data_IF_639482532930
#
_entry.id   IF_639482532930
#
_cell.length_a   1.000
_cell.length_b   1.000
_cell.length_c   1.000
_cell.angle_alpha   90.00
_cell.angle_beta   90.00
_cell.angle_gamma   90.00
#
_symmetry.space_group_name_H-M   'P 1'
#
loop_
_entity.id
_entity.type
_entity.pdbx_description
1 polymer ?
#
# COMPACT_ATOMS: atom_id res chain seq x y z
N UNK A 1 7.93 7.89 28.74
CA UNK A 1 9.47 7.91 27.91
C UNK A 1 8.59 8.41 26.57
N UNK A 2 9.36 10.20 26.54
CA UNK A 2 8.79 10.41 24.91
C UNK A 2 9.86 9.56 23.76
N UNK A 3 8.35 9.19 23.09
CA UNK A 3 9.33 7.93 21.95
C UNK A 3 9.70 9.13 21.24
N UNK A 4 10.96 9.13 21.06
CA UNK A 4 11.97 9.96 20.37
C UNK A 4 11.50 9.85 18.67
N UNK A 5 11.16 10.76 17.73
CA UNK A 5 10.47 10.98 16.66
C UNK A 5 10.91 10.01 15.94
N UNK A 6 10.80 8.94 15.13
CA UNK A 6 11.69 8.19 14.44
C UNK A 6 11.83 9.16 13.41
N UNK A 7 13.13 9.59 12.79
CA UNK A 7 13.33 10.08 11.76
C UNK A 7 13.43 9.15 10.63
N UNK A 8 13.32 9.12 9.63
CA UNK A 8 13.17 8.21 8.30
C UNK A 8 14.54 8.53 7.64
N UNK A 9 15.27 7.51 7.36
CA UNK A 9 16.65 7.91 7.14
C UNK A 9 16.50 8.58 5.27
N UNK A 10 17.34 9.28 4.84
CA UNK A 10 17.67 9.61 3.50
C UNK A 10 17.31 8.50 2.28
N UNK A 11 17.89 7.51 2.63
CA UNK A 11 18.02 6.23 1.89
C UNK A 11 16.47 5.38 1.81
N UNK A 12 15.60 6.00 2.60
CA UNK A 12 14.09 5.61 3.02
C UNK A 12 13.30 6.63 2.29
N UNK A 13 14.01 7.89 2.11
CA UNK A 13 12.37 8.70 2.21
C UNK A 13 11.84 8.64 0.31
N UNK A 14 12.85 7.83 -0.02
CA UNK A 14 11.85 7.49 -1.52
C UNK A 14 10.94 7.07 -1.51
N UNK A 15 10.28 5.76 -0.31
CA UNK A 15 8.87 5.15 -0.23
C UNK A 15 8.15 5.93 0.77
N UNK A 16 8.64 6.88 1.43
CA UNK A 16 7.34 8.04 2.07
C UNK A 16 7.06 8.88 0.86
N UNK A 17 8.24 9.51 -0.01
CA UNK A 17 7.67 10.15 -1.23
C UNK A 17 6.78 9.30 -1.99
N UNK A 18 7.08 8.15 -2.49
CA UNK A 18 6.49 7.69 -3.73
C UNK A 18 5.32 7.27 -3.43
N UNK A 19 4.46 6.87 -2.55
CA UNK A 19 3.01 6.19 -1.72
C UNK A 19 2.25 5.54 -2.35
N UNK A 20 2.31 5.38 -3.91
CA UNK A 20 1.92 4.26 -4.73
C UNK A 20 2.78 2.87 -5.22
N UNK A 21 2.32 1.78 -5.23
CA UNK A 21 3.31 0.76 -5.11
C UNK A 21 2.20 -0.42 -6.09
N UNK A 22 2.82 -0.99 -7.11
CA UNK A 22 1.90 -2.31 -7.54
C UNK A 22 2.69 -3.33 -7.10
N UNK A 23 1.47 -4.29 -6.58
CA UNK A 23 1.67 -5.46 -5.71
C UNK A 23 1.19 -6.38 -7.39
N UNK A 24 1.90 -8.00 -7.38
CA UNK A 24 1.62 -8.71 -8.59
C UNK A 24 1.56 -10.10 -7.77
N UNK A 25 0.48 -10.60 -7.48
CA UNK A 25 0.47 -11.55 -7.41
C UNK A 25 0.39 -12.89 -8.79
N UNK A 26 1.15 -13.53 -9.49
CA UNK A 26 1.38 -14.18 -10.04
C UNK A 26 1.89 -15.70 -10.42
N UNK A 27 1.71 -16.58 -10.39
CA UNK A 27 2.48 -17.73 -10.87
C UNK A 27 1.05 -19.04 -11.00
N UNK A 28 2.05 -20.33 -11.33
CA UNK A 28 0.85 -21.45 -11.85
C UNK A 28 -0.48 -21.47 -11.68
N UNK A 29 -1.05 -21.36 -10.42
CA UNK A 29 -1.79 -20.83 -9.96
C UNK A 29 -2.89 -19.97 -10.77
N UNK A 30 -2.19 -18.87 -11.54
CA UNK A 30 -3.12 -18.45 -12.43
C UNK A 30 -3.94 -18.95 -13.07
N UNK A 31 -3.54 -20.53 -13.73
CA UNK A 31 -4.03 -21.37 -14.73
C UNK A 31 -6.03 -21.98 -13.94
N UNK A 32 -5.81 -21.98 -13.01
CA UNK A 32 -6.74 -22.37 -12.07
C UNK A 32 -7.84 -21.32 -12.22
N UNK A 33 -7.33 -20.04 -12.55
CA UNK A 33 -8.56 -19.09 -11.98
C UNK A 33 -9.38 -18.85 -11.06
N UNK A 34 -9.26 -19.36 -9.86
CA UNK A 34 -9.55 -19.29 -8.61
C UNK A 34 -8.37 -19.29 -7.27
N UNK A 35 -7.93 -18.41 -7.24
CA UNK A 35 -6.97 -17.77 -6.23
C UNK A 35 -5.45 -18.47 -6.51
N UNK A 36 -4.73 -17.86 -5.45
CA UNK A 36 -3.33 -18.39 -5.21
C UNK A 36 -3.36 -19.24 -3.95
N UNK A 37 -4.79 -19.47 -3.86
CA UNK A 37 -4.47 -20.19 -2.23
C UNK A 37 -5.56 -21.91 -2.73
N UNK A 38 -5.19 -21.92 -4.72
CA UNK A 38 -6.14 -23.00 -4.97
C UNK A 38 -6.03 -24.13 -4.04
N UNK A 39 -4.76 -24.62 -4.19
CA UNK A 39 -3.98 -25.71 -4.12
C UNK A 39 -4.66 -26.40 -2.68
N UNK A 40 -4.47 -25.17 -1.49
CA UNK A 40 -4.87 -25.70 -0.01
C UNK A 40 -6.15 -25.70 0.44
N UNK A 41 -7.20 -24.43 -0.20
CA UNK A 41 -8.78 -24.35 -0.39
C UNK A 41 -8.98 -25.22 -0.91
N UNK A 42 -8.90 -26.19 -1.68
CA UNK A 42 -9.83 -27.07 -2.46
C UNK A 42 -9.38 -28.20 -2.40
N UNK A 43 -7.82 -28.89 -1.29
CA UNK A 43 -7.38 -29.94 -1.49
C UNK A 43 -6.71 -30.17 -2.14
N UNK A 44 -5.97 -30.11 -3.14
CA UNK A 44 -6.09 -30.37 -4.75
C UNK A 44 -4.78 -31.45 -4.16
N UNK A 45 -4.71 -32.50 -5.12
CA UNK A 45 -3.58 -33.51 -4.93
C UNK A 45 -1.92 -32.46 -5.07
N UNK A 46 -1.12 -32.88 -4.50
CA UNK A 46 0.03 -31.97 -4.21
C UNK A 46 0.43 -32.56 -5.60
N UNK A 47 1.06 -33.35 -6.00
CA UNK A 47 1.94 -34.26 -7.66
C UNK A 47 0.58 -33.25 -8.68
N UNK A 48 -0.64 -33.62 -8.93
CA UNK A 48 -1.46 -33.35 -10.01
C UNK A 48 -0.80 -31.52 -9.99
N UNK A 49 -1.27 -31.02 -8.63
CA UNK A 49 -0.57 -29.49 -9.16
C UNK A 49 0.46 -29.53 -9.50
N UNK A 50 1.46 -29.81 -8.99
CA UNK A 50 2.92 -29.52 -9.22
C UNK A 50 2.89 -29.78 -10.87
N UNK A 51 2.86 -31.13 -11.30
CA UNK A 51 2.74 -31.15 -13.12
C UNK A 51 2.09 -30.34 -13.85
N UNK A 52 0.74 -30.21 -13.39
CA UNK A 52 0.59 -28.59 -14.19
C UNK A 52 0.98 -27.44 -13.70
N UNK A 53 1.98 -27.24 -12.20
CA UNK A 53 2.90 -25.97 -12.12
C UNK A 53 3.73 -26.26 -13.68
N UNK A 54 4.12 -27.14 -13.22
CA UNK A 54 5.60 -27.41 -14.14
C UNK A 54 5.26 -27.30 -16.08
N UNK A 55 4.08 -27.82 -15.94
CA UNK A 55 3.62 -27.70 -17.42
C UNK A 55 3.00 -26.29 -17.81
N UNK A 56 2.58 -25.08 -16.90
CA UNK A 56 2.52 -23.72 -17.55
C UNK A 56 3.41 -22.90 -18.07
N UNK A 57 3.17 -22.41 -19.10
CA UNK A 57 3.74 -21.88 -19.91
C UNK A 57 2.94 -20.22 -20.23
N UNK A 58 3.64 -19.33 -19.87
CA UNK A 58 2.79 -17.85 -20.33
C UNK A 58 3.34 -17.16 -21.57
N UNK A 59 2.82 -17.32 -22.81
CA UNK A 59 3.23 -17.28 -24.00
C UNK A 59 3.47 -15.63 -24.11
N UNK A 60 2.33 -15.23 -23.49
CA UNK A 60 2.01 -13.52 -23.45
C UNK A 60 2.72 -12.87 -22.08
N UNK A 61 3.74 -13.58 -21.64
CA UNK A 61 4.05 -12.27 -20.85
C UNK A 61 5.39 -11.42 -21.04
N UNK A 62 5.15 -10.13 -21.10
CA UNK A 62 5.77 -8.92 -21.68
C UNK A 62 6.16 -8.19 -20.34
N UNK A 63 6.98 -8.21 -19.62
CA UNK A 63 8.10 -7.46 -18.57
C UNK A 63 7.73 -5.74 -18.83
N UNK A 64 7.91 -5.70 -19.99
CA UNK A 64 8.13 -4.14 -20.51
C UNK A 64 7.12 -3.71 -20.90
N UNK A 65 5.76 -4.14 -21.37
CA UNK A 65 4.03 -3.90 -21.24
C UNK A 65 4.07 -3.54 -19.60
N UNK A 66 4.41 -4.05 -18.87
CA UNK A 66 3.81 -4.37 -17.26
C UNK A 66 4.64 -2.94 -17.13
N UNK A 67 6.13 -2.99 -17.07
CA UNK A 67 6.61 -1.94 -16.29
C UNK A 67 6.05 -0.51 -17.02
N UNK A 68 6.05 -0.24 -18.26
CA UNK A 68 5.16 1.03 -19.43
C UNK A 68 3.72 1.07 -18.45
N UNK A 69 2.88 0.05 -18.51
CA UNK A 69 2.02 0.49 -17.96
C UNK A 69 2.15 0.70 -16.65
N UNK A 70 2.83 0.28 -15.41
CA UNK A 70 2.94 0.63 -14.17
C UNK A 70 3.51 2.31 -13.90
N UNK A 71 4.12 2.35 -14.77
CA UNK A 71 4.93 3.87 -14.98
C UNK A 71 4.23 4.74 -15.21
N UNK A 72 2.89 4.11 -15.99
CA UNK A 72 2.07 5.57 -16.82
C UNK A 72 0.63 5.23 -16.21
N UNK A 73 0.41 4.53 -15.59
CA UNK A 73 -0.67 4.63 -13.52
C UNK A 73 0.19 5.44 -12.94
N UNK A 74 1.18 5.85 -13.11
CA UNK A 74 1.76 7.08 -11.31
C UNK A 74 2.47 5.82 -10.66
N UNK A 75 2.59 4.46 -10.94
CA UNK A 75 3.32 3.62 -9.25
C UNK A 75 4.85 4.35 -9.70
N UNK A 76 5.45 4.18 -8.59
CA UNK A 76 6.59 4.65 -7.85
C UNK A 76 7.72 3.31 -7.99
N UNK A 77 6.64 2.17 -7.42
CA UNK A 77 7.72 0.79 -7.00
C UNK A 77 6.55 -0.52 -7.56
N UNK A 78 7.19 -1.48 -7.78
CA UNK A 78 6.71 -2.52 -7.96
C UNK A 78 7.26 -3.78 -7.09
N UNK A 79 6.30 -4.42 -6.45
CA UNK A 79 6.42 -6.07 -5.88
C UNK A 79 5.99 -7.58 -6.55
N UNK A 80 6.61 -8.12 -6.88
CA UNK A 80 7.03 -9.38 -7.87
C UNK A 80 6.76 -10.73 -6.53
N UNK A 81 5.46 -11.72 -6.66
CA UNK A 81 5.89 -12.66 -6.29
C UNK A 81 6.51 -13.46 -6.14
N UNK A 82 8.20 -13.21 -6.35
CA UNK A 82 8.89 -14.29 -6.60
C UNK A 82 9.26 -15.75 -6.26
N UNK A 83 8.17 -16.04 -5.08
CA UNK A 83 7.53 -17.32 -4.84
C UNK A 83 6.62 -17.35 -3.72
N UNK A 84 4.93 -17.99 -4.17
CA UNK A 84 4.02 -17.94 -3.37
C UNK A 84 4.17 -19.35 -2.50
N UNK A 85 3.53 -19.54 -1.66
CA UNK A 85 2.62 -20.97 -0.41
C UNK A 85 2.96 -21.97 -1.43
N UNK A 86 2.40 -22.06 -2.85
CA UNK A 86 2.71 -23.57 -3.76
C UNK A 86 4.32 -23.90 -3.85
N UNK A 87 5.22 -22.90 -3.22
CA UNK A 87 6.55 -23.05 -3.44
C UNK A 87 7.18 -23.01 -4.97
N UNK A 88 6.13 -22.34 -5.86
CA UNK A 88 6.99 -22.78 -6.92
C UNK A 88 8.04 -21.18 -7.38
N UNK A 89 8.51 -21.24 -7.69
CA UNK A 89 10.10 -20.15 -7.85
C UNK A 89 9.82 -19.49 -9.15
N UNK A 90 9.14 -18.12 -9.48
CA UNK A 90 9.60 -17.50 -10.90
C UNK A 90 11.05 -17.01 -11.03
N UNK A 91 11.90 -17.94 -10.69
CA UNK A 91 13.66 -17.34 -10.89
C UNK A 91 14.22 -18.07 -11.02
N UNK A 92 15.84 -18.91 -11.78
CA UNK A 92 16.21 -19.68 -11.97
C UNK A 92 17.19 -20.18 -10.22
N UNK A 93 16.85 -20.91 -9.37
CA UNK A 93 17.31 -21.33 -7.99
C UNK A 93 17.85 -22.24 -8.52
N UNK A 94 19.19 -22.32 -7.95
CA UNK A 94 19.84 -23.39 -7.59
C UNK A 94 19.43 -24.69 -6.55
N UNK A 95 18.46 -24.20 -6.07
CA UNK A 95 18.32 -25.19 -5.03
C UNK A 95 17.21 -25.93 -5.28
N UNK A 96 16.15 -25.87 -6.26
CA UNK A 96 14.87 -26.39 -6.63
C UNK A 96 14.91 -26.52 -8.05
N UNK A 97 14.35 -27.92 -8.71
CA UNK A 97 14.03 -27.88 -9.96
C UNK A 97 12.56 -27.32 -10.33
N UNK A 98 12.02 -27.15 -9.54
CA UNK A 98 10.60 -26.28 -9.37
C UNK A 98 10.29 -24.81 -9.15
N UNK A 99 10.90 -24.64 -10.43
CA UNK A 99 11.62 -22.90 -10.95
C UNK A 99 10.65 -22.71 -12.35
N UNK A 100 9.96 -21.67 -12.88
CA UNK A 100 10.11 -21.40 -13.85
C UNK A 100 11.08 -21.55 -15.21
N UNK A 101 12.83 -21.35 -14.42
CA UNK A 101 13.87 -21.10 -15.50
C UNK A 101 14.24 -22.86 -16.10
N UNK A 102 13.84 -24.01 -15.09
CA UNK A 102 14.03 -25.43 -15.41
C UNK A 102 12.81 -26.49 -15.87
N UNK A 103 11.66 -25.59 -15.76
CA UNK A 103 9.96 -26.13 -16.35
C UNK A 103 9.08 -25.51 -17.56
N UNK A 104 8.54 -25.90 -17.84
CA UNK A 104 8.10 -25.29 -19.43
C UNK A 104 8.38 -23.86 -19.85
N UNK A 105 8.60 -23.36 -18.77
CA UNK A 105 8.37 -21.87 -19.51
C UNK A 105 10.00 -21.50 -19.69
N UNK A 106 10.96 -22.06 -19.81
CA UNK A 106 12.56 -22.04 -19.52
C UNK A 106 13.18 -20.56 -19.06
N UNK A 107 12.32 -19.95 -18.16
CA UNK A 107 12.51 -18.19 -18.66
C UNK A 107 12.72 -17.84 -16.77
N UNK A 108 13.50 -17.00 -16.70
CA UNK A 108 13.93 -16.28 -15.04
C UNK A 108 12.77 -15.20 -15.33
N UNK A 109 11.50 -15.15 -15.04
CA UNK A 109 10.89 -14.44 -14.97
C UNK A 109 11.10 -12.95 -13.79
N UNK A 110 11.53 -13.11 -12.68
CA UNK A 110 12.51 -12.58 -11.83
C UNK A 110 13.34 -11.42 -12.53
N UNK A 111 14.11 -12.33 -13.16
CA UNK A 111 14.86 -10.81 -13.86
C UNK A 111 14.48 -9.98 -15.14
N UNK A 112 13.37 -10.87 -15.57
CA UNK A 112 12.94 -10.46 -16.29
C UNK A 112 12.32 -8.92 -16.19
N UNK A 113 11.44 -9.57 -15.22
CA UNK A 113 10.71 -8.07 -14.08
C UNK A 113 11.96 -7.05 -13.89
N UNK A 114 12.86 -7.75 -13.20
CA UNK A 114 13.61 -6.87 -12.50
C UNK A 114 14.30 -5.71 -13.56
N UNK A 115 14.49 -6.04 -14.47
CA UNK A 115 15.48 -5.49 -15.91
C UNK A 115 14.32 -4.70 -16.33
N UNK A 116 13.34 -4.84 -16.46
CA UNK A 116 12.06 -4.19 -16.89
C UNK A 116 11.59 -2.88 -16.74
N UNK A 117 10.84 -3.26 -15.00
CA UNK A 117 10.94 -1.92 -13.93
C UNK A 117 11.43 -1.15 -13.89
N UNK A 118 12.93 -1.59 -13.48
CA UNK A 118 14.25 -0.42 -13.03
C UNK A 118 14.74 0.04 -14.60
N UNK A 119 14.06 -0.22 -15.31
CA UNK A 119 14.53 0.34 -16.46
C UNK A 119 13.15 1.55 -17.08
N UNK A 120 12.45 1.71 -16.46
CA UNK A 120 11.42 2.67 -16.55
C UNK A 120 11.53 3.24 -15.01
N UNK A 121 12.58 3.15 -14.20
CA UNK A 121 12.51 4.27 -13.40
C UNK A 121 11.82 3.69 -11.78
N UNK A 122 11.75 2.28 -11.99
CA UNK A 122 10.52 2.12 -10.91
C UNK A 122 11.76 1.06 -10.03
N UNK A 123 11.30 1.49 -8.74
CA UNK A 123 11.71 1.04 -7.65
C UNK A 123 11.56 -0.48 -7.56
N UNK A 124 12.20 -1.49 -7.36
CA UNK A 124 12.19 -2.79 -7.88
C UNK A 124 12.14 -3.29 -6.25
N UNK A 125 10.47 -4.61 -6.23
CA UNK A 125 10.80 -5.42 -4.78
C UNK A 125 10.39 -7.13 -5.26
N UNK A 126 10.60 -7.49 -4.56
CA UNK A 126 10.41 -8.86 -4.28
C UNK A 126 9.67 -9.27 -3.18
N UNK A 127 8.58 -10.12 -3.44
CA UNK A 127 8.00 -11.07 -2.16
C UNK A 127 8.11 -12.34 -2.09
N UNK A 128 8.49 -13.02 -1.03
CA UNK A 128 8.88 -14.05 -1.03
C UNK A 128 7.81 -14.95 0.44
N UNK A 129 7.29 -15.61 0.01
CA UNK A 129 6.76 -16.93 0.84
C UNK A 129 7.59 -17.93 1.96
N UNK A 130 7.07 -17.62 3.27
CA UNK A 130 7.96 -18.57 4.07
C UNK A 130 7.78 -19.97 3.61
N UNK A 131 6.16 -19.90 3.81
CA UNK A 131 5.65 -21.45 3.70
C UNK A 131 6.05 -22.26 2.34
N UNK A 132 6.25 -23.35 2.30
CA UNK A 132 6.08 -24.30 1.26
C UNK A 132 4.55 -25.34 1.67
N UNK A 133 3.29 -25.07 1.04
CA UNK A 133 2.44 -25.93 0.94
C UNK A 133 2.97 -27.62 0.96
N UNK A 134 3.88 -27.68 -0.14
CA UNK A 134 4.63 -29.27 0.09
C UNK A 134 5.49 -29.81 0.54
N UNK A 135 6.25 -28.82 1.40
CA UNK A 135 7.52 -29.35 2.56
C UNK A 135 6.79 -29.64 4.07
N UNK A 136 6.31 -31.02 4.11
CA UNK A 136 6.00 -31.35 5.68
C UNK A 136 6.71 -31.22 6.69
N UNK A 137 8.04 -30.99 6.35
CA UNK A 137 9.06 -30.39 7.77
C UNK A 137 9.16 -29.14 8.24
N UNK A 138 8.10 -28.10 7.12
CA UNK A 138 7.94 -26.78 7.87
C UNK A 138 6.76 -26.82 8.82
N UNK A 139 5.73 -27.90 8.27
CA UNK A 139 4.72 -27.51 9.85
C UNK A 139 5.60 -28.45 10.63
N UNK A 140 6.04 -29.32 10.51
CA UNK A 140 6.75 -30.34 11.83
C UNK A 140 7.32 -29.18 12.64
N UNK A 141 7.98 -29.04 11.82
CA UNK A 141 9.01 -27.90 12.56
C UNK A 141 9.87 -28.39 13.12
N UNK A 142 11.20 -27.50 14.27
CA UNK A 142 12.20 -28.17 14.65
C UNK A 142 11.89 -28.97 16.44
N UNK A 143 10.88 -28.69 16.56
CA UNK A 143 10.62 -29.71 17.98
C UNK A 143 10.44 -31.53 16.92
N UNK A 144 9.50 -31.29 15.70
CA UNK A 144 8.85 -32.86 15.27
C UNK A 144 10.15 -33.37 14.59
N UNK A 145 10.67 -32.01 13.69
CA UNK A 145 11.47 -33.20 12.86
C UNK A 145 12.57 -31.94 12.42
N UNK A 146 13.52 -31.70 13.65
CA UNK A 146 14.82 -31.01 13.45
C UNK A 146 15.81 -31.08 12.54
N UNK A 147 16.00 -32.29 12.16
CA UNK A 147 16.82 -32.31 10.57
C UNK A 147 15.98 -32.14 9.51
N UNK A 148 14.60 -31.98 8.98
CA UNK A 148 13.76 -31.36 8.43
C UNK A 148 13.41 -30.22 8.45
N UNK A 149 13.66 -28.96 9.50
CA UNK A 149 13.59 -28.20 9.15
C UNK A 149 14.89 -27.48 9.54
N UNK A 150 15.78 -28.18 9.32
CA UNK A 150 17.36 -27.50 9.30
C UNK A 150 17.38 -27.12 7.97
N UNK A 151 16.87 -28.39 7.43
CA UNK A 151 17.02 -28.38 5.64
C UNK A 151 16.21 -27.30 5.39
N UNK A 152 15.19 -27.31 5.98
CA UNK A 152 13.36 -26.23 5.28
C UNK A 152 14.40 -25.12 5.05
N UNK A 153 14.78 -24.50 6.59
CA UNK A 153 15.52 -23.38 6.66
C UNK A 153 16.22 -22.89 5.54
N UNK A 154 17.57 -23.68 5.75
CA UNK A 154 18.27 -23.61 5.02
C UNK A 154 17.89 -23.23 3.27
N UNK A 155 17.26 -24.07 2.84
CA UNK A 155 16.70 -23.66 1.53
C UNK A 155 16.13 -22.23 1.34
N UNK A 156 15.50 -22.06 2.36
CA UNK A 156 14.52 -20.81 2.86
C UNK A 156 15.22 -19.78 2.62
N UNK A 157 16.87 -19.59 3.65
CA UNK A 157 17.79 -18.85 3.63
C UNK A 157 18.60 -18.51 2.00
N UNK A 158 18.86 -19.21 2.16
CA UNK A 158 19.48 -20.24 0.62
C UNK A 158 18.77 -18.99 -0.53
N UNK A 159 17.92 -19.36 -0.67
CA UNK A 159 16.82 -18.64 -1.97
C UNK A 159 16.83 -17.21 -2.01
N UNK A 160 16.51 -16.64 -0.29
CA UNK A 160 16.90 -15.05 -0.40
C UNK A 160 17.99 -14.68 -0.29
N UNK A 161 19.31 -15.19 -0.49
CA UNK A 161 20.31 -15.16 -0.43
C UNK A 161 20.49 -14.75 -2.60
N UNK A 162 20.22 -15.60 -2.86
CA UNK A 162 19.91 -15.97 -4.45
C UNK A 162 19.03 -14.68 -4.77
N UNK A 163 18.30 -14.44 -4.51
CA UNK A 163 17.34 -13.19 -4.53
C UNK A 163 18.19 -12.04 -4.39
N UNK A 164 19.16 -11.82 -3.20
CA UNK A 164 19.97 -10.46 -3.24
C UNK A 164 20.95 -10.08 -3.81
N UNK A 165 21.62 -11.46 -4.46
CA UNK A 165 22.80 -11.18 -5.37
C UNK A 165 22.84 -11.48 -6.86
N UNK A 166 21.65 -12.18 -7.18
CA UNK A 166 21.82 -12.42 -8.59
C UNK A 166 21.06 -11.62 -9.79
N UNK A 167 20.42 -10.46 -9.10
CA UNK A 167 19.06 -9.27 -9.41
C UNK A 167 19.49 -8.32 -9.28
N UNK A 168 20.56 -7.78 -8.81
CA UNK A 168 21.27 -6.64 -8.65
C UNK A 168 20.76 -5.73 -7.47
N UNK A 169 20.16 -4.50 -7.46
CA UNK A 169 19.82 -4.05 -6.53
C UNK A 169 18.20 -3.99 -5.74
N UNK A 170 17.54 -4.56 -5.35
CA UNK A 170 16.65 -4.50 -4.74
C UNK A 170 16.15 -3.47 -3.73
N UNK A 171 14.98 -2.82 -3.28
CA UNK A 171 14.73 -1.50 -2.54
C UNK A 171 13.76 -2.47 -1.80
N UNK A 172 12.83 -3.30 -1.93
CA UNK A 172 12.31 -3.53 -0.77
C UNK A 172 11.31 -5.08 -1.17
N UNK A 173 11.46 -5.71 0.25
CA UNK A 173 11.26 -6.99 0.01
C UNK A 173 10.35 -7.25 1.16
N UNK A 174 9.35 -8.52 0.40
CA UNK A 174 7.90 -8.46 1.25
C UNK A 174 8.11 -10.01 1.76
N UNK A 175 8.09 -10.33 2.80
CA UNK A 175 7.74 -11.71 3.24
C UNK A 175 6.47 -12.01 3.29
N UNK A 176 6.19 -12.99 3.65
CA UNK A 176 4.85 -13.58 4.25
C UNK A 176 4.34 -15.27 4.11
N UNK A 177 3.71 -15.47 4.82
CA UNK A 177 3.05 -16.79 5.14
C UNK A 177 4.19 -17.73 6.30
N UNK A 178 4.49 -17.10 7.19
CA UNK A 178 5.09 -17.47 8.52
C UNK A 178 4.62 -18.34 9.07
N UNK A 179 3.03 -18.39 9.29
CA UNK A 179 2.49 -19.65 10.18
C UNK A 179 3.06 -20.99 9.93
N UNK A 180 2.78 -21.82 10.93
CA UNK A 180 3.08 -21.72 12.19
C UNK A 180 4.26 -21.65 13.15
N UNK A 181 5.22 -20.72 12.31
CA UNK A 181 6.47 -20.34 12.94
C UNK A 181 6.50 -19.20 13.11
N UNK A 182 7.39 -19.11 14.23
CA UNK A 182 7.89 -17.40 14.93
C UNK A 182 9.40 -17.49 14.18
N UNK A 183 9.75 -15.84 14.80
CA UNK A 183 11.05 -15.10 14.33
C UNK A 183 12.34 -16.18 15.28
N UNK A 184 12.29 -16.43 16.06
CA UNK A 184 13.21 -17.65 16.09
C UNK A 184 13.57 -18.75 15.55
N UNK A 185 12.15 -20.23 15.31
CA UNK A 185 12.35 -21.11 14.54
C UNK A 185 13.18 -20.94 12.97
N UNK A 186 12.77 -19.71 12.59
CA UNK A 186 12.98 -18.88 11.53
C UNK A 186 14.35 -18.52 11.24
N UNK A 187 14.89 -18.27 12.49
CA UNK A 187 16.43 -17.37 12.49
C UNK A 187 16.08 -16.40 12.10
N UNK A 188 15.13 -15.31 11.80
CA UNK A 188 14.83 -14.22 11.21
C UNK A 188 16.11 -12.96 11.18
N UNK A 189 16.36 -12.64 12.54
CA UNK A 189 17.45 -11.87 13.05
C UNK A 189 18.28 -11.86 12.43
N UNK A 190 18.79 -13.11 12.20
CA UNK A 190 20.40 -14.02 11.72
C UNK A 190 19.99 -13.48 9.74
N UNK A 191 18.76 -13.85 9.11
CA UNK A 191 18.05 -13.66 7.90
C UNK A 191 18.46 -12.10 7.50
N UNK A 192 18.33 -11.30 8.33
CA UNK A 192 17.71 -9.94 8.10
C UNK A 192 19.37 -9.29 8.22
N UNK A 193 20.05 -9.41 9.12
CA UNK A 193 21.31 -9.25 9.39
C UNK A 193 22.36 -9.36 8.04
N UNK A 194 22.37 -10.61 8.06
CA UNK A 194 22.70 -11.49 6.49
C UNK A 194 22.13 -10.54 5.60
N UNK A 195 20.86 -10.15 5.04
CA UNK A 195 20.77 -9.39 4.01
C UNK A 195 20.81 -7.52 3.86
N UNK A 196 20.91 -7.24 4.96
CA UNK A 196 21.47 -5.77 5.01
C UNK A 196 22.80 -6.07 5.27
N UNK A 197 23.75 -7.00 5.12
CA UNK A 197 25.17 -7.46 4.45
C UNK A 197 25.02 -7.09 3.05
N UNK A 198 24.47 -7.94 2.37
CA UNK A 198 24.04 -7.83 0.92
C UNK A 198 23.98 -6.77 0.24
N UNK A 199 22.62 -5.77 0.55
CA UNK A 199 22.39 -4.86 0.68
C UNK A 199 21.45 -3.36 1.80
N UNK A 200 22.68 -2.79 2.31
CA UNK A 200 22.10 -2.30 3.26
C UNK A 200 20.98 -1.14 3.52
N UNK A 201 20.22 -0.66 2.31
CA UNK A 201 19.33 -0.34 2.39
C UNK A 201 18.13 -1.01 2.10
N UNK A 202 17.66 -1.75 1.74
CA UNK A 202 16.61 -2.84 1.74
C UNK A 202 15.13 -2.35 2.39
N UNK A 203 14.51 -2.68 2.11
CA UNK A 203 13.53 -2.37 2.88
C UNK A 203 12.82 -3.78 3.02
N UNK A 204 12.69 -4.04 4.71
CA UNK A 204 12.26 -5.39 4.64
C UNK A 204 10.68 -5.05 5.33
N UNK A 205 9.76 -5.95 5.16
CA UNK A 205 8.11 -5.92 5.84
C UNK A 205 8.25 -6.42 7.46
N UNK A 206 7.25 -6.06 8.63
CA UNK A 206 7.07 -6.82 9.64
C UNK A 206 6.83 -8.73 9.67
N UNK A 207 6.35 -9.28 8.23
CA UNK A 207 6.39 -10.47 8.37
C UNK A 207 7.32 -11.36 8.71
N UNK A 208 8.22 -11.26 9.36
CA UNK A 208 9.11 -11.86 10.29
C UNK A 208 9.32 -12.95 11.00
N UNK A 209 8.11 -13.22 11.34
CA UNK A 209 7.17 -13.80 12.57
C UNK A 209 7.71 -13.25 13.78
N UNK A 210 6.31 -13.57 14.82
CA UNK A 210 6.28 -13.08 15.83
C UNK A 210 7.25 -13.05 17.18
N UNK A 211 7.38 -11.89 17.62
CA UNK A 211 8.31 -11.66 18.52
C UNK A 211 7.47 -12.43 20.54
N UNK A 212 6.31 -12.75 20.72
CA UNK A 212 6.12 -13.28 21.76
C UNK A 212 4.64 -14.12 21.37
N UNK A 213 4.23 -15.15 22.07
CA UNK A 213 3.30 -16.23 22.16
C UNK A 213 2.76 -16.82 21.37
N UNK A 214 2.16 -17.84 21.16
CA UNK A 214 1.35 -18.56 19.82
C UNK A 214 -0.19 -17.81 19.83
N UNK A 215 -0.75 -17.18 21.02
CA UNK A 215 -1.93 -16.81 20.57
C UNK A 215 -2.82 -15.63 19.77
N UNK A 216 -1.72 -15.16 19.14
CA UNK A 216 -1.93 -14.15 17.63
C UNK A 216 -1.66 -14.91 16.40
N UNK A 217 -2.15 -15.96 16.29
CA UNK A 217 -2.24 -16.77 14.98
C UNK A 217 -3.37 -16.64 14.53
N UNK A 218 -3.68 -15.66 13.14
CA UNK A 218 -4.37 -15.37 12.01
C UNK A 218 -3.74 -16.02 10.67
N UNK A 219 -4.64 -16.83 10.37
CA UNK A 219 -4.16 -17.56 8.51
C UNK A 219 -4.70 -16.29 7.51
N UNK A 220 -5.35 -15.64 7.73
CA UNK A 220 -5.93 -14.58 6.36
C UNK A 220 -5.40 -13.24 6.58
N UNK A 221 -3.96 -12.89 7.29
CA UNK A 221 -3.91 -11.74 6.93
C UNK A 221 -4.30 -10.51 7.53
N UNK A 222 -5.43 -10.80 8.23
CA UNK A 222 -6.24 -9.64 9.51
C UNK A 222 -5.34 -9.07 10.16
N UNK A 223 -4.90 -7.98 10.33
CA UNK A 223 -4.82 -7.24 11.90
C UNK A 223 -3.52 -8.30 12.30
N UNK A 224 -2.46 -8.19 12.37
CA UNK A 224 -0.91 -9.22 13.22
C UNK A 224 -0.76 -10.61 12.90
N UNK A 225 -1.23 -10.90 11.75
CA UNK A 225 -0.94 -12.65 11.23
C UNK A 225 0.53 -12.63 10.95
N UNK A 226 1.14 -12.84 12.22
CA UNK A 226 2.69 -13.37 11.92
C UNK A 226 3.61 -11.91 11.60
N UNK A 227 3.08 -10.78 11.97
CA UNK A 227 3.36 -9.39 11.95
C UNK A 227 4.49 -9.44 13.29
N UNK A 228 6.15 -8.95 13.33
CA UNK A 228 6.87 -8.78 14.11
C UNK A 228 6.90 -7.29 14.66
N UNK A 229 6.61 -7.63 15.98
CA UNK A 229 6.43 -6.17 16.87
C UNK A 229 7.85 -5.70 17.02
N UNK A 230 8.98 -6.51 16.74
CA UNK A 230 10.38 -5.79 16.73
C UNK A 230 11.02 -5.34 15.76
N UNK A 231 10.65 -6.76 14.70
CA UNK A 231 10.96 -6.73 13.42
C UNK A 231 10.56 -6.37 12.19
N UNK A 232 11.67 -6.05 11.05
CA UNK A 232 10.84 -5.16 9.90
C UNK A 232 10.60 -3.60 9.77
N UNK A 233 10.83 -2.71 8.91
CA UNK A 233 11.32 -1.77 8.94
C UNK A 233 9.70 -1.06 8.61
N UNK A 234 8.80 -2.11 7.80
CA UNK A 234 7.40 -1.05 7.58
C UNK A 234 6.47 -2.11 7.98
N UNK A 235 5.47 -1.75 8.33
CA UNK A 235 3.84 -2.86 8.52
C UNK A 235 3.33 -2.68 7.35
N UNK A 236 2.22 -3.69 7.31
CA UNK A 236 2.08 -4.33 6.77
C UNK A 236 0.21 -4.50 6.40
N UNK A 237 -0.54 -3.58 6.70
CA UNK A 237 -2.12 -3.54 6.68
C UNK A 237 -3.10 -3.72 5.80
N UNK A 238 -3.32 -5.39 5.69
CA UNK A 238 -3.75 -6.09 4.94
C UNK A 238 -5.30 -5.70 4.82
N UNK A 239 -5.83 -5.57 3.59
CA UNK A 239 -7.33 -4.92 3.35
C UNK A 239 -7.99 -4.07 4.31
N UNK A 240 -7.40 -3.33 4.86
CA UNK A 240 -7.22 -2.11 5.35
C UNK A 240 -6.41 -0.80 5.81
N UNK A 241 -6.77 0.25 5.75
CA UNK A 241 -5.89 1.69 5.93
C UNK A 241 -6.00 1.84 6.97
N UNK A 242 -4.88 1.42 7.68
CA UNK A 242 -4.82 1.40 9.31
C UNK A 242 -2.93 2.16 9.63
N UNK A 243 -2.77 2.89 9.98
CA UNK A 243 -1.39 3.15 9.87
C UNK A 243 -0.68 2.50 11.16
N UNK A 244 0.70 1.87 10.82
CA UNK A 244 1.43 1.29 12.19
C UNK A 244 2.18 2.66 12.65
N UNK A 245 1.74 2.81 14.19
CA UNK A 245 2.20 3.96 14.77
C UNK A 245 3.72 3.70 15.40
N UNK A 246 4.33 2.57 15.08
CA UNK A 246 5.48 1.84 15.20
C UNK A 246 6.86 2.59 14.62
N UNK A 247 6.80 2.33 13.14
CA UNK A 247 7.37 2.21 12.02
C UNK A 247 6.65 2.66 10.86
N UNK A 248 7.40 2.41 9.67
CA UNK A 248 6.78 3.03 8.13
C UNK A 248 5.79 2.20 8.01
N UNK A 249 4.50 2.41 7.13
CA UNK A 249 3.55 1.80 6.75
C UNK A 249 2.86 1.51 5.33
N UNK A 250 2.64 0.69 5.29
CA UNK A 250 2.04 0.37 3.36
C UNK A 250 0.68 -0.74 3.52
N UNK A 251 -0.13 0.10 3.30
CA UNK A 251 -1.59 -0.57 2.85
C UNK A 251 -1.50 -1.57 1.87
N UNK A 252 -2.01 -2.99 2.02
CA UNK A 252 -2.01 -3.57 0.75
C UNK A 252 -2.92 -4.15 0.46
N UNK A 253 -3.86 -4.08 -0.57
CA UNK A 253 -5.18 -3.78 -1.40
C UNK A 253 -5.17 -4.25 -2.50
N UNK A 254 -6.34 -4.83 -2.69
CA UNK A 254 -6.74 -5.98 -3.77
C UNK A 254 -7.30 -4.67 -4.92
N UNK A 255 -7.43 -4.93 -6.26
CA UNK A 255 -8.02 -4.24 -7.00
C UNK A 255 -9.42 -4.83 -7.44
N UNK A 256 -9.54 -5.95 -7.06
CA UNK A 256 -10.90 -6.98 -6.65
C UNK A 256 -11.26 -6.69 -5.40
N UNK A 257 -12.83 -7.37 -5.37
CA UNK A 257 -12.87 -7.45 -4.14
C UNK A 257 -12.59 -8.52 -3.30
N UNK A 258 -11.36 -9.45 -3.29
CA UNK A 258 -11.20 -10.29 -2.61
C UNK A 258 -9.99 -11.11 -2.85
N UNK A 259 -9.84 -11.35 -3.68
CA UNK A 259 -8.50 -12.30 -4.08
C UNK A 259 -7.24 -11.65 -4.73
N UNK A 260 -6.19 -12.06 -4.49
CA UNK A 260 -4.94 -11.34 -4.93
C UNK A 260 -4.49 -11.87 -6.52
N UNK A 261 -4.26 -13.16 -6.69
CA UNK A 261 -4.66 -13.69 -8.16
C UNK A 261 -5.18 -13.56 -8.89
N UNK A 262 -5.22 -13.67 -10.32
CA UNK A 262 -5.89 -14.06 -11.16
C UNK A 262 -7.24 -14.92 -10.38
N UNK A 263 -8.62 -14.50 -10.37
CA UNK A 263 -9.77 -15.13 -10.37
C UNK A 263 -10.74 -14.70 -11.63
N UNK A 264 -11.24 -15.63 -12.27
CA UNK A 264 -12.41 -15.90 -13.40
C UNK A 264 -13.49 -15.56 -12.29
N UNK A 265 -14.28 -14.26 -13.11
CA UNK A 265 -15.64 -13.68 -12.96
C UNK A 265 -15.70 -12.82 -11.46
N UNK A 266 -14.03 -12.56 -10.60
CA UNK A 266 -14.02 -11.77 -9.81
C UNK A 266 -14.34 -10.68 -9.98
N UNK A 267 -15.02 -9.89 -9.39
CA UNK A 267 -15.62 -8.22 -9.59
C UNK A 267 -14.29 -7.37 -9.72
N UNK A 268 -14.32 -6.33 -10.38
CA UNK A 268 -13.26 -5.19 -10.05
C UNK A 268 -13.85 -3.79 -9.30
N UNK A 269 -13.20 -3.50 -8.05
CA UNK A 269 -13.50 -2.25 -7.50
C UNK A 269 -13.14 -1.30 -8.45
N UNK A 270 -14.06 -0.13 -8.64
CA UNK A 270 -14.25 1.42 -9.70
C UNK A 270 -12.67 1.83 -9.13
N UNK A 271 -12.62 2.99 -10.68
CA UNK A 271 -11.18 3.51 -10.49
C UNK A 271 -11.15 4.68 -9.01
N UNK A 272 -12.73 5.17 -9.08
CA UNK A 272 -12.61 6.06 -8.07
C UNK A 272 -12.20 5.63 -6.45
N UNK A 273 -13.33 4.49 -5.89
CA UNK A 273 -12.46 3.67 -4.79
C UNK A 273 -11.11 3.35 -4.86
N UNK A 274 -10.64 2.83 -5.68
CA UNK A 274 -9.48 2.46 -6.15
C UNK A 274 -8.56 3.91 -5.65
N UNK A 275 -8.54 5.02 -6.08
CA UNK A 275 -8.00 6.08 -6.10
C UNK A 275 -8.49 7.10 -4.95
N UNK A 276 -9.46 6.84 -3.91
CA UNK A 276 -9.71 6.95 -2.62
C UNK A 276 -8.85 6.27 -1.61
N UNK A 277 -8.66 4.40 -2.08
CA UNK A 277 -7.33 4.59 -1.08
C UNK A 277 -6.22 4.79 -1.39
N UNK A 278 -6.00 5.12 -1.99
CA UNK A 278 -4.40 5.95 -2.34
C UNK A 278 -4.19 7.50 -1.53
N UNK A 279 -5.94 8.16 -1.89
CA UNK A 279 -5.53 9.01 -1.55
C UNK A 279 -6.17 9.33 0.33
N UNK A 280 -6.34 7.75 0.86
CA UNK A 280 -6.67 7.88 2.31
C UNK A 280 -5.29 7.28 2.82
N UNK A 281 -4.75 6.83 2.05
CA UNK A 281 -3.33 6.39 2.70
C UNK A 281 -1.95 7.32 2.59
N UNK A 282 -2.20 8.29 1.86
CA UNK A 282 -1.55 9.74 1.66
C UNK A 282 -2.02 10.74 3.05
N UNK A 283 -3.21 10.19 3.40
CA UNK A 283 -3.79 11.80 4.51
C UNK A 283 -2.96 11.30 5.42
N UNK A 284 -3.34 9.66 5.29
CA UNK A 284 -3.30 9.40 7.14
C UNK A 284 -1.35 8.92 6.80
N UNK A 285 -0.27 9.84 6.54
CA UNK A 285 0.53 9.17 6.43
C UNK A 285 1.24 9.71 7.28
N UNK A 286 1.22 11.30 7.37
CA UNK A 286 2.18 11.68 8.72
C UNK A 286 3.43 11.24 8.40
N UNK A 287 3.92 11.01 9.89
CA UNK A 287 5.73 11.35 10.39
C UNK A 287 6.08 9.82 9.76
N UNK A 288 5.14 8.80 9.92
CA UNK A 288 5.16 7.35 9.17
C UNK A 288 5.38 6.83 7.98
N UNK A 289 4.84 7.68 7.11
CA UNK A 289 4.23 7.16 5.95
C UNK A 289 3.24 6.67 5.73
N UNK A 290 2.82 6.13 4.54
CA UNK A 290 1.39 5.80 4.31
C UNK A 290 1.58 5.67 3.03
N UNK A 291 1.26 4.34 2.44
CA UNK A 291 1.90 3.96 1.39
C UNK A 291 0.22 2.89 0.49
N UNK A 292 -0.24 2.97 -0.50
CA UNK A 292 -1.00 2.19 -0.97
C UNK A 292 -0.21 1.13 -2.18
N UNK A 293 0.20 -0.40 -1.52
CA UNK A 293 0.62 -1.43 -2.53
C UNK A 293 -0.66 -2.10 -3.26
N UNK A 294 -1.09 -1.59 -4.60
CA UNK A 294 -2.26 -1.72 -4.88
C UNK A 294 -2.08 -3.18 -6.09
N UNK A 295 -2.63 -4.50 -5.80
CA UNK A 295 -2.47 -5.78 -6.58
C UNK A 295 -2.89 -5.75 -7.81
N UNK A 296 -2.48 -6.23 -8.25
CA UNK A 296 -2.93 -7.29 -9.79
C UNK A 296 -2.56 -8.84 -9.49
N UNK A 297 -3.66 -9.05 -10.08
CA UNK A 297 -2.88 -10.78 -10.54
C UNK A 297 -3.24 -10.74 -11.82
N UNK A 298 -2.12 -11.16 -13.03
CA UNK A 298 -1.76 -11.40 -14.45
C UNK A 298 -2.45 -12.66 -14.83
N UNK A 299 -2.64 -12.78 -15.90
CA UNK A 299 -3.69 -13.62 -16.57
C UNK A 299 -2.70 -15.11 -16.48
N UNK A 300 -2.49 -16.44 -16.78
CA UNK A 300 -2.11 -17.29 -17.25
C UNK A 300 -1.47 -17.04 -18.17
N UNK A 301 -1.72 -16.42 -19.19
CA UNK A 301 -0.75 -16.44 -20.23
C UNK A 301 -0.01 -15.00 -20.07
N UNK A 302 0.35 -14.23 -19.40
CA UNK A 302 0.83 -13.77 -18.70
C UNK A 302 0.51 -12.00 -19.12
N UNK A 303 -0.45 -11.57 -19.45
CA UNK A 303 -0.89 -10.24 -19.91
C UNK A 303 -1.66 -9.83 -18.55
N UNK A 304 -1.20 -8.46 -18.50
CA UNK A 304 -2.26 -8.12 -17.17
C UNK A 304 -3.55 -7.73 -17.63
N UNK A 305 -4.49 -7.82 -16.88
CA UNK A 305 -6.08 -7.91 -17.00
C UNK A 305 -6.54 -6.40 -17.70
N UNK A 306 -7.50 -6.40 -18.74
CA UNK A 306 -7.52 -5.10 -19.15
C UNK A 306 -8.67 -4.25 -18.18
N UNK A 307 -9.42 -4.36 -17.04
CA UNK A 307 -10.14 -4.15 -16.05
C UNK A 307 -8.76 -3.61 -15.43
N UNK A 308 -7.97 -3.77 -15.02
CA UNK A 308 -6.86 -3.37 -14.19
C UNK A 308 -6.11 -2.28 -14.90
N UNK A 309 -5.64 -2.63 -16.22
CA UNK A 309 -5.17 -1.38 -17.12
C UNK A 309 -5.67 -0.58 -17.37
N UNK A 310 -7.40 -0.55 -17.38
CA UNK A 310 -7.81 0.32 -17.79
C UNK A 310 -8.14 1.51 -16.35
N UNK A 311 -8.47 0.99 -15.43
CA UNK A 311 -8.46 1.59 -14.19
C UNK A 311 -7.06 1.84 -13.52
N UNK A 312 -5.83 1.52 -13.71
CA UNK A 312 -4.58 2.03 -13.12
C UNK A 312 -4.68 3.00 -14.41
N UNK A 313 -5.00 3.22 -15.70
CA UNK A 313 -4.69 3.93 -16.24
C UNK A 313 -5.28 5.77 -16.01
N UNK A 314 -6.97 5.42 -15.41
CA UNK A 314 -7.42 6.21 -14.99
C UNK A 314 -7.02 6.93 -14.13
N UNK A 315 -6.24 6.35 -12.94
CA UNK A 315 -6.10 6.85 -11.85
C UNK A 315 -4.30 7.47 -12.36
N UNK A 316 -3.85 7.06 -13.13
CA UNK A 316 -2.40 7.72 -13.31
C UNK A 316 -2.62 8.80 -14.06
N UNK A 317 -4.06 8.70 -15.38
CA UNK A 317 -4.16 10.68 -15.72
C UNK A 317 -4.53 11.60 -14.82
N UNK A 318 -5.03 11.13 -13.48
CA UNK A 318 -5.44 11.94 -12.75
C UNK A 318 -4.36 12.99 -11.92
N UNK A 319 -3.16 11.65 -11.28
CA UNK A 319 -1.95 11.73 -10.76
C UNK A 319 -0.84 12.89 -12.03
N UNK A 320 -1.23 12.88 -13.19
CA UNK A 320 -0.38 13.59 -13.75
C UNK A 320 -0.81 14.93 -13.62
N UNK A 321 -2.48 15.35 -13.22
CA UNK A 321 -2.25 16.34 -13.02
C UNK A 321 -2.58 16.96 -11.56
N UNK A 322 -2.88 15.98 -10.57
CA UNK A 322 -2.78 16.29 -9.09
C UNK A 322 -1.59 15.57 -8.03
N UNK A 323 -0.76 14.72 -8.67
CA UNK A 323 0.33 14.42 -8.61
C UNK A 323 0.74 14.76 -7.06
N UNK A 324 0.82 16.70 -6.94
CA UNK A 324 1.33 16.93 -6.00
C UNK A 324 0.60 17.26 -4.88
N UNK A 325 -0.99 16.63 -4.51
CA UNK A 325 -1.33 16.26 -3.71
C UNK A 325 -1.30 15.41 -2.80
N UNK A 326 -0.38 14.38 -3.40
CA UNK A 326 -0.02 12.64 -3.20
C UNK A 326 1.06 12.65 -2.86
N UNK A 327 1.82 12.48 -4.55
CA UNK A 327 3.52 12.12 -3.89
C UNK A 327 4.61 13.37 -3.34
N UNK A 328 5.31 12.95 -1.94
CA UNK A 328 6.18 13.59 -1.64
C UNK A 328 5.48 14.32 -0.13
N UNK A 329 3.95 14.24 -0.50
CA UNK A 329 3.04 14.87 0.46
C UNK A 329 3.55 14.05 2.11
N UNK A 330 2.89 15.29 3.01
CA UNK A 330 3.50 15.13 4.60
C UNK A 330 2.36 14.82 5.10
N UNK A 331 0.78 14.27 4.43
CA UNK A 331 -0.21 14.07 4.90
C UNK A 331 -0.58 15.12 6.07
N UNK A 332 -2.44 14.48 6.44
CA UNK A 332 -2.00 15.49 7.50
C UNK A 332 -3.69 16.27 7.39
N UNK A 333 -5.01 15.68 8.36
CA UNK A 333 -5.79 16.39 7.97
C UNK A 333 -6.04 17.56 9.19
N UNK A 334 -5.85 19.03 8.49
CA UNK A 334 -5.55 20.17 9.17
C UNK A 334 -6.84 20.59 9.84
N UNK A 335 -8.27 20.54 8.66
CA UNK A 335 -9.52 21.26 9.32
C UNK A 335 -10.34 20.59 9.31
N UNK A 336 -11.34 21.03 9.53
CA UNK A 336 -12.59 19.77 9.38
C UNK A 336 -13.52 19.79 8.40
N UNK A 337 -12.93 18.44 7.39
CA UNK A 337 -13.24 18.13 5.75
C UNK A 337 -13.98 17.05 5.95
N UNK A 338 -14.06 15.89 6.59
CA UNK A 338 -14.44 14.66 6.49
C UNK A 338 -16.03 15.02 5.54
N UNK A 339 -16.94 16.22 5.42
CA UNK A 339 -17.77 16.08 5.07
C UNK A 339 -17.69 16.56 3.47
N UNK A 340 -16.43 16.95 2.83
CA UNK A 340 -16.20 17.19 1.82
C UNK A 340 -15.25 16.65 0.92
N UNK A 341 -14.55 15.40 1.69
CA UNK A 341 -13.45 15.25 0.43
C UNK A 341 -11.98 14.52 1.83
N UNK A 342 -10.95 14.53 1.37
CA UNK A 342 -9.28 14.23 2.19
C UNK A 342 -8.77 15.41 2.02
N UNK A 343 -7.70 15.06 2.93
CA UNK A 343 -7.16 16.34 3.04
C UNK A 343 -5.22 16.59 2.85
N UNK A 344 -4.26 16.34 2.71
CA UNK A 344 -2.96 16.40 2.53
C UNK A 344 -2.08 17.89 2.37
N UNK A 345 -1.10 17.90 3.23
CA UNK A 345 -0.03 19.01 3.25
C UNK A 345 1.79 18.70 2.32
N UNK A 346 1.94 19.47 2.15
CA UNK A 346 3.35 19.49 1.47
C UNK A 346 3.76 20.42 1.35
N UNK A 347 4.87 21.15 2.35
CA UNK A 347 5.42 21.97 2.35
C UNK A 347 4.68 23.59 2.94
N UNK A 348 3.98 24.58 2.36
CA UNK A 348 3.57 25.81 2.96
C UNK A 348 1.61 25.31 2.05
N UNK A 349 1.86 24.02 1.69
CA UNK A 349 0.73 23.93 0.54
C UNK A 349 -0.37 22.94 1.66
N UNK A 350 -1.84 23.14 1.76
CA UNK A 350 -2.96 22.44 2.22
C UNK A 350 -3.79 22.00 0.71
N UNK A 351 -4.12 21.01 0.61
CA UNK A 351 -4.59 20.13 -0.46
C UNK A 351 -6.05 19.37 -0.34
N UNK A 352 -6.90 20.05 -1.07
CA UNK A 352 -8.24 19.47 -0.39
C UNK A 352 -8.55 18.34 -2.26
N UNK A 353 -8.63 17.28 -1.28
CA UNK A 353 -9.11 16.56 -2.06
C UNK A 353 -10.49 15.98 -2.38
N UNK A 354 -11.58 16.70 -3.02
CA UNK A 354 -12.98 16.80 -3.30
C UNK A 354 -13.67 15.67 -3.48
N UNK A 355 -14.31 14.67 -2.40
CA UNK A 355 -14.97 13.57 -3.12
C UNK A 355 -16.53 14.04 -3.23
N UNK A 356 -17.32 14.69 -2.55
CA UNK A 356 -18.57 15.60 -2.76
C UNK A 356 -18.59 16.84 -3.13
N UNK A 357 -18.57 17.15 -4.56
CA UNK A 357 -18.94 18.07 -5.19
C UNK A 357 -20.02 18.65 -5.31
N UNK A 358 -20.58 19.78 -4.39
CA UNK A 358 -21.77 20.40 -4.22
C UNK A 358 -22.10 21.23 -5.03
N UNK A 359 -21.53 21.81 -6.06
CA UNK A 359 -21.87 22.65 -7.15
C UNK A 359 -22.07 23.67 -7.03
N UNK A 360 -21.85 24.27 -5.64
CA UNK A 360 -22.05 25.94 -5.02
C UNK A 360 -20.23 26.49 -5.26
N UNK A 361 -20.78 27.59 -5.82
CA UNK A 361 -19.94 28.73 -5.97
C UNK A 361 -18.48 29.04 -5.23
N UNK A 362 -19.41 28.92 -3.96
CA UNK A 362 -18.25 29.33 -2.69
C UNK A 362 -18.21 28.43 -1.59
N UNK A 363 -17.00 28.27 -1.27
CA UNK A 363 -16.33 26.83 -0.05
C UNK A 363 -16.47 27.80 1.38
N UNK A 364 -16.94 26.74 2.14
CA UNK A 364 -16.37 27.77 3.73
C UNK A 364 -15.25 26.83 4.12
N UNK A 365 -14.13 27.37 4.70
CA UNK A 365 -13.26 25.91 5.24
C UNK A 365 -12.71 26.81 6.67
N UNK A 366 -13.36 26.42 7.42
CA UNK A 366 -13.35 26.74 8.85
C UNK A 366 -11.59 26.21 9.48
N UNK A 367 -11.15 27.02 10.81
CA UNK A 367 -10.19 26.58 11.41
C UNK A 367 -8.54 27.06 11.10
N UNK A 368 -8.75 27.08 9.50
CA UNK A 368 -6.98 27.79 9.02
C UNK A 368 -6.69 29.00 9.19
N UNK A 369 -5.94 28.83 10.51
CA UNK A 369 -5.05 29.82 10.92
C UNK A 369 -3.96 30.52 9.96
N UNK A 370 -3.35 29.92 9.30
CA UNK A 370 -2.36 30.46 8.60
C UNK A 370 -2.10 31.03 7.71
N UNK A 371 -2.16 32.39 7.17
CA UNK A 371 -2.58 33.48 6.35
C UNK A 371 -2.08 32.47 4.86
N UNK A 372 -3.23 32.45 4.36
CA UNK A 372 -3.59 32.17 2.66
C UNK A 372 -2.66 33.13 1.79
N UNK A 373 -1.86 32.69 0.91
CA UNK A 373 -1.02 33.42 -0.21
C UNK A 373 -2.19 33.50 -1.59
N UNK A 374 -2.65 32.21 -1.77
CA UNK A 374 -3.45 31.62 -3.41
C UNK A 374 -4.22 30.88 -3.15
N UNK A 375 -5.36 30.27 -3.66
CA UNK A 375 -6.01 29.49 -3.95
C UNK A 375 -6.11 28.56 -5.51
N UNK A 376 -5.71 27.72 -5.46
CA UNK A 376 -5.68 27.20 -7.73
C UNK A 376 -6.45 25.98 -7.48
N UNK A 377 -8.01 25.81 -8.31
CA UNK A 377 -8.16 24.42 -8.30
C UNK A 377 -7.13 23.71 -9.71
N UNK A 378 -6.71 23.06 -8.87
CA UNK A 378 -5.65 22.15 -9.53
C UNK A 378 -5.86 21.41 -10.65
N UNK A 379 -7.52 20.83 -10.38
CA UNK A 379 -8.19 20.70 -11.67
C UNK A 379 -8.14 20.82 -13.35
N UNK A 380 -8.23 22.30 -13.06
CA UNK A 380 -8.59 23.26 -13.92
C UNK A 380 -7.28 24.25 -14.56
N UNK A 381 -6.61 24.54 -13.16
CA UNK A 381 -5.28 25.65 -13.67
C UNK A 381 -6.29 26.65 -13.39
N UNK A 382 -7.45 26.56 -12.49
CA UNK A 382 -7.79 28.09 -12.52
C UNK A 382 -7.59 28.69 -11.01
N UNK A 383 -7.34 29.73 -10.77
CA UNK A 383 -6.92 30.83 -9.86
C UNK A 383 -8.53 31.32 -9.48
N UNK A 384 -8.85 30.91 -8.09
CA UNK A 384 -9.76 31.02 -7.14
C UNK A 384 -9.77 32.38 -6.41
N UNK A 385 -10.86 33.36 -5.76
CA UNK A 385 -11.11 34.32 -5.49
C UNK A 385 -11.34 33.70 -3.83
N UNK A 386 -10.10 34.36 -2.60
CA UNK A 386 -10.55 34.28 -1.57
C UNK A 386 -10.02 35.46 -1.12
N UNK A 387 -11.40 35.31 0.11
CA UNK A 387 -11.20 36.03 1.65
C UNK A 387 -10.93 35.18 2.69
N UNK A 388 -9.82 35.61 3.53
CA UNK A 388 -9.72 34.86 4.79
C UNK A 388 -9.68 35.86 5.76
N UNK A 389 -11.05 35.66 6.98
CA UNK A 389 -11.08 36.20 8.15
C UNK A 389 -11.04 35.36 9.21
N UNK A 390 -9.79 35.78 9.78
CA UNK A 390 -9.38 35.07 10.82
C UNK A 390 -9.17 33.64 10.83
N UNK A 391 -9.62 32.74 11.20
CA UNK A 391 -9.71 30.88 11.17
C UNK A 391 -10.21 30.75 10.22
N UNK A 392 -11.00 31.50 9.16
CA UNK A 392 -11.91 31.29 8.44
C UNK A 392 -11.81 31.64 6.55
N UNK A 393 -11.45 30.87 6.23
CA UNK A 393 -11.18 30.96 4.70
C UNK A 393 -12.70 30.54 3.72
N UNK A 394 -12.77 31.64 2.82
CA UNK A 394 -14.32 31.34 1.75
C UNK A 394 -13.24 31.79 0.55
N UNK A 395 -13.74 30.25 -0.56
CA UNK A 395 -13.03 30.11 -1.67
C UNK A 395 -13.89 30.47 -2.32
N UNK A 396 -13.76 30.89 -3.61
CA UNK A 396 -15.09 31.25 -4.59
C UNK A 396 -14.70 31.50 -5.42
N UNK A 397 -15.76 31.12 -6.79
CA UNK A 397 -15.65 31.37 -8.19
C UNK A 397 -15.69 29.64 -8.40
N UNK A 398 -16.24 28.71 -7.55
CA UNK A 398 -16.17 27.48 -8.07
C UNK A 398 -16.82 26.60 -9.13
N UNK A 399 -16.54 25.87 -10.09
CA UNK A 399 -17.55 25.56 -10.95
C UNK A 399 -18.90 24.90 -10.67
N UNK A 400 -20.13 25.36 -11.15
CA UNK A 400 -21.23 24.33 -10.81
C UNK A 400 -20.86 22.75 -11.27
N UNK A 401 -20.50 22.66 -12.19
CA UNK A 401 -20.58 21.35 -12.42
C UNK A 401 -19.24 21.11 -12.14
N UNK A 402 -18.58 19.47 -11.71
CA UNK A 402 -17.48 18.91 -11.14
C UNK A 402 -16.80 18.88 -12.38
N UNK A 403 -15.84 19.37 -11.95
CA UNK A 403 -14.33 19.54 -13.68
C UNK A 403 -13.76 18.26 -13.92
N UNK A 404 -13.34 17.13 -13.13
CA UNK A 404 -13.60 15.91 -13.42
C UNK A 404 -14.44 14.34 -13.00
N UNK A 405 -14.31 13.76 -13.63
CA UNK A 405 -14.68 12.44 -13.37
C UNK A 405 -14.14 11.69 -11.79
N UNK A 406 -13.43 11.67 -11.83
CA UNK A 406 -12.59 11.70 -10.14
C UNK A 406 -12.80 12.68 -9.49
N UNK A 407 -11.67 12.99 -8.78
CA UNK A 407 -11.51 14.09 -7.58
C UNK A 407 -11.04 14.83 -8.04
N UNK A 408 -11.89 16.34 -7.76
CA UNK A 408 -11.27 17.84 -8.07
C UNK A 408 -10.40 17.99 -6.81
N UNK A 409 -9.33 18.39 -7.27
CA UNK A 409 -8.00 18.71 -5.77
C UNK A 409 -8.03 20.41 -6.27
N UNK A 410 -8.06 21.25 -4.86
CA UNK A 410 -7.84 22.78 -4.53
C UNK A 410 -6.78 23.15 -4.34
N UNK A 411 -5.52 23.28 -4.46
CA UNK A 411 -4.11 23.67 -3.69
C UNK A 411 -4.43 25.05 -2.93
N UNK A 412 -3.91 25.43 -1.83
CA UNK A 412 -4.28 26.52 -0.89
C UNK A 412 -2.88 26.92 -0.56
N UNK A 413 -2.15 28.01 -1.50
CA UNK A 413 -0.43 28.02 -0.73
C UNK A 413 -0.74 28.98 0.48
N UNK A 414 0.11 28.82 1.50
CA UNK A 414 -0.27 29.95 2.74
C UNK A 414 1.29 30.15 3.20
N UNK A 415 1.45 31.18 3.68
CA UNK A 415 2.74 31.83 4.16
C UNK A 415 3.63 31.19 4.99
N UNK A 416 3.42 29.96 5.17
CA UNK A 416 3.91 28.95 5.52
C UNK A 416 3.39 27.51 6.14
N UNK A 417 3.91 26.76 6.86
CA UNK A 417 2.86 25.41 7.25
C UNK A 417 1.44 25.90 7.47
N UNK A 418 0.74 24.75 6.71
CA UNK A 418 -0.75 24.79 7.09
C UNK A 418 -0.80 24.43 8.51
N UNK A 419 -1.58 25.39 9.81
CA UNK A 419 -2.00 25.28 10.58
C UNK A 419 -3.41 25.05 10.87
N UNK A 420 -3.84 24.92 11.98
CA UNK A 420 -5.30 24.79 12.26
C UNK A 420 -5.29 25.07 13.43
N UNK A 421 -6.61 26.24 14.29
CA UNK A 421 -6.95 26.56 15.63
C UNK A 421 -6.87 25.40 16.33
N UNK A 422 -6.89 25.23 17.98
CA UNK A 422 -7.23 24.54 18.44
C UNK A 422 -8.63 23.58 18.34
N UNK A 423 -9.74 24.35 17.56
CA UNK A 423 -10.77 23.56 17.29
C UNK A 423 -11.31 22.52 16.66
N UNK A 424 -9.95 22.98 15.33
CA UNK A 424 -9.94 22.09 14.02
C UNK A 424 -9.16 21.02 14.45
N UNK A 425 -7.96 21.17 15.42
CA UNK A 425 -6.84 20.13 15.63
C UNK A 425 -7.76 19.16 16.77
N UNK A 426 -8.67 19.39 17.48
CA UNK A 426 -9.43 18.34 18.20
C UNK A 426 -10.69 17.72 17.67
N UNK A 427 -11.05 18.33 16.46
CA UNK A 427 -11.88 17.60 15.73
C UNK A 427 -13.34 17.70 16.43
N UNK A 428 -14.64 16.60 16.13
CA UNK A 428 -15.65 17.17 16.45
C UNK A 428 -15.24 15.83 17.96
N UNK A 429 -15.11 14.79 17.39
CA UNK A 429 -15.02 13.91 18.49
C UNK A 429 -13.55 13.11 19.15
N UNK A 430 -12.72 14.17 18.66
CA UNK A 430 -11.29 13.91 19.38
C UNK A 430 -11.02 14.43 20.43
N UNK A 431 -10.24 14.54 21.57
CA UNK A 431 -9.89 15.18 22.77
C UNK A 431 -11.32 15.51 24.18
N UNK A 432 -11.64 16.51 24.29
CA UNK A 432 -12.34 16.38 25.99
C UNK A 432 -13.90 16.97 25.17
N UNK A 433 -14.39 16.63 25.05
CA UNK A 433 -15.74 16.33 24.50
C UNK A 433 -16.19 17.76 25.55
N UNK A 434 -16.19 18.01 26.65
CA UNK A 434 -16.69 19.60 27.84
C UNK A 434 -16.39 21.08 26.49
N UNK A 435 -15.33 20.58 26.06
CA UNK A 435 -15.52 22.05 25.02
C UNK A 435 -16.19 22.57 24.49
N UNK A 436 -16.97 21.39 23.94
CA UNK A 436 -18.44 22.02 22.85
C UNK A 436 -19.50 22.68 23.82
N UNK A 437 -19.32 22.72 25.06
CA UNK A 437 -20.02 23.54 25.89
C UNK A 437 -19.93 24.99 25.58
N UNK A 438 -18.94 25.73 26.01
CA UNK A 438 -18.26 26.96 25.60
C UNK A 438 -18.90 27.31 23.95
N UNK A 439 -18.65 26.30 23.85
CA UNK A 439 -19.12 27.11 21.89
C UNK A 439 -21.28 27.07 22.05
N UNK A 440 -21.30 25.81 22.78
CA UNK A 440 -22.92 25.82 22.60
C UNK A 440 -23.84 26.98 23.60
N UNK A 441 -22.77 27.86 24.76
CA UNK A 441 -23.31 28.61 25.18
C UNK A 441 -23.09 30.27 24.51
N UNK A 442 -22.16 29.89 23.25
CA UNK A 442 -22.83 31.47 22.47
C UNK A 442 -24.17 31.37 21.89
N UNK A 443 -24.60 30.27 22.02
CA UNK A 443 -26.23 30.13 21.32
C UNK A 443 -27.16 31.77 22.05
N UNK A 444 -26.81 31.58 23.12
CA UNK A 444 -27.82 32.08 23.72
C UNK A 444 -29.09 31.03 23.65
N UNK A 445 -30.02 31.47 25.13
CA UNK A 445 -31.67 31.38 25.19
C UNK A 445 -32.41 31.13 23.81
N UNK A 446 -32.78 29.95 23.75
CA UNK A 446 -33.45 29.92 21.90
C UNK A 446 -35.06 30.47 22.45
N UNK A 447 -35.09 31.21 21.86
CA UNK A 447 -36.64 31.78 21.04
C UNK A 447 -37.10 31.15 20.24
N UNK A 448 -38.29 30.10 21.16
CA UNK A 448 -39.31 29.16 20.06
C UNK A 448 -40.26 30.13 19.71
N UNK A 449 -41.03 29.32 18.54
CA UNK A 449 -41.82 30.21 17.62
C UNK A 449 -43.15 30.78 18.44
N UNK A 450 -43.23 30.33 19.80
CA UNK A 450 -44.69 30.90 20.81
C UNK A 450 -43.75 31.84 21.17
N UNK A 451 -42.83 32.56 20.95
CA UNK A 451 -41.97 34.01 21.23
C UNK A 451 -41.45 33.83 22.63
N UNK A 452 -41.59 32.35 23.92
CA UNK A 452 -40.44 32.41 24.78
C UNK A 452 -39.64 32.09 24.42
N UNK A 453 -38.72 32.64 25.24
CA UNK A 453 -37.03 31.94 25.68
C UNK A 453 -36.99 30.93 26.31
N UNK A 454 -36.35 30.07 25.57
CA UNK A 454 -36.24 28.34 26.66
C UNK A 454 -34.26 28.02 26.41
#
# INVERSE_FOLDING_TARGET
MSLEAYTVPDYWKWFTQSRYGMFIHWGPYAQYGRGEQVLFREHLDHTEYAERACSWNPEHFDPKLWAATAKKAGFKYACLTARHHDGYCLWDSAFTDYSSAKQAPGRDFVREFVEAFRAEGLRVGLYYSWIDWRLPAYFEGPEKNPGGWDQVRDYLHNQVQELLTNYGQIDHFFFDGVWPRNADDLKSVELVASMRKLQPHILINNRLGYSTSYDAFRADGGIGAGDSDALGDFGTPEHLIIPDKRRLWESNQVTTWRLWSYTIGERWRPADYLLDMLCECAEKGGDNGGNLLLNVGPMPDGQLPPEFVQRALEIGRWLEVHGEAVYGSDGGSVTEFITRGRQTTRENNLYLIIRFWDGRPQMRLADLITPVQSVTLLTTGQELSFRQEKDVLWIEGLPPERPTKLFPVIRIQCEGPPEANQWGRDRLWEGDPARVAEWALKRGTTVYADGQER
#
